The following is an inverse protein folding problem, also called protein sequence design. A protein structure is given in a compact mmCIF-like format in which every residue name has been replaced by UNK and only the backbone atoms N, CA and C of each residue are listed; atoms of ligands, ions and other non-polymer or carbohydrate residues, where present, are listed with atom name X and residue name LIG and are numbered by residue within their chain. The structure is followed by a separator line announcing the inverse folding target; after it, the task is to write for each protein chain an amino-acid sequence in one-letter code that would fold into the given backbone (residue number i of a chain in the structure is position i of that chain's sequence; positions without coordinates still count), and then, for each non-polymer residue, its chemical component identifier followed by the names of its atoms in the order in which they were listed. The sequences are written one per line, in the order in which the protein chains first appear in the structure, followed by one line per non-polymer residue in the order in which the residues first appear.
data_IF_071938452787
#
_entry.id   IF_071938452787
#
_cell.length_a   1.000
_cell.length_b   1.000
_cell.length_c   1.000
_cell.angle_alpha   90.00
_cell.angle_beta   90.00
_cell.angle_gamma   90.00
#
_symmetry.space_group_name_H-M   'P 1'
#
loop_
_entity.id
_entity.type
_entity.pdbx_description
1 polymer ?
#
# COMPACT_ATOMS: atom_id res chain seq x y z
N UNK A 1 10.90 0.73 -15.16
CA UNK A 1 10.24 1.25 -13.81
C UNK A 1 9.79 -0.16 -13.31
N UNK A 2 10.60 0.06 -11.75
CA UNK A 2 9.98 -1.16 -10.91
C UNK A 2 9.02 -0.90 -10.32
N UNK A 3 7.91 -1.84 -10.66
CA UNK A 3 6.37 -1.76 -9.82
C UNK A 3 6.38 -2.21 -8.68
N UNK A 4 6.25 -1.74 -7.05
CA UNK A 4 5.48 -2.39 -6.00
C UNK A 4 4.68 -1.57 -5.71
N UNK A 5 3.63 -2.53 -4.98
CA UNK A 5 2.09 -2.56 -4.74
C UNK A 5 2.60 -1.99 -3.08
N UNK A 6 1.91 -1.29 -2.47
CA UNK A 6 2.43 -0.73 -1.68
C UNK A 6 0.68 -0.96 -0.10
N UNK A 7 1.19 -1.69 1.12
CA UNK A 7 -0.02 -1.78 1.54
C UNK A 7 -0.10 -0.79 2.53
N UNK A 8 -1.20 -0.49 2.96
CA UNK A 8 -2.11 0.80 3.88
C UNK A 8 -0.63 1.48 4.90
N UNK A 9 -0.42 0.23 5.46
CA UNK A 9 1.04 0.42 6.86
C UNK A 9 2.00 1.58 6.18
N UNK A 10 2.62 0.97 4.84
CA UNK A 10 3.35 1.93 4.24
C UNK A 10 3.12 3.44 4.05
N UNK A 11 1.72 3.24 3.99
CA UNK A 11 1.18 4.86 3.68
C UNK A 11 0.77 5.61 4.84
N UNK A 12 0.65 5.47 5.58
CA UNK A 12 0.76 5.54 7.14
C UNK A 12 2.22 5.98 7.58
N UNK A 13 3.12 5.23 7.17
CA UNK A 13 4.35 5.05 8.32
C UNK A 13 4.62 6.69 7.36
N UNK A 14 4.47 7.00 6.09
CA UNK A 14 5.02 8.12 5.47
C UNK A 14 4.60 9.57 5.65
N UNK A 15 2.63 9.39 5.83
CA UNK A 15 2.03 10.54 6.02
C UNK A 15 2.25 10.85 7.38
N UNK A 16 2.25 9.76 8.40
CA UNK A 16 2.83 9.76 9.46
C UNK A 16 4.06 10.29 10.19
N UNK A 17 4.60 9.95 9.62
CA UNK A 17 6.72 9.77 10.03
C UNK A 17 6.60 8.81 11.23
N UNK A 18 5.59 7.48 11.21
CA UNK A 18 5.73 6.89 12.02
C UNK A 18 7.14 5.93 12.41
N UNK A 19 7.89 6.24 12.94
CA UNK A 19 9.38 5.66 13.52
C UNK A 19 8.73 3.85 14.27
N UNK A 20 10.10 3.06 14.15
CA UNK A 20 10.98 3.21 13.20
C UNK A 20 10.60 3.39 11.63
N UNK A 21 9.70 3.06 10.93
CA UNK A 21 9.63 2.55 9.41
C UNK A 21 9.14 4.09 8.56
N UNK A 22 9.05 4.82 9.38
CA UNK A 22 8.61 6.31 8.48
C UNK A 22 10.17 6.48 7.65
N UNK A 23 11.20 6.31 8.00
CA UNK A 23 12.29 6.36 7.10
C UNK A 23 12.52 5.71 5.73
N UNK A 24 11.93 4.39 6.11
CA UNK A 24 12.10 3.63 4.56
C UNK A 24 10.80 4.04 4.04
N UNK A 25 9.61 4.14 4.24
CA UNK A 25 8.68 4.65 3.76
C UNK A 25 9.08 6.11 3.41
N UNK A 26 9.41 7.15 3.79
CA UNK A 26 10.35 7.68 3.01
C UNK A 26 11.16 7.97 1.78
N UNK A 27 11.72 6.82 1.33
CA UNK A 27 12.91 6.61 0.50
C UNK A 27 11.94 5.83 -0.10
N UNK A 28 11.20 4.75 0.05
CA UNK A 28 10.43 4.35 -1.08
C UNK A 28 9.80 5.18 -2.03
N UNK A 29 9.15 6.12 -1.04
CA UNK A 29 8.35 7.20 -2.06
C UNK A 29 9.42 8.27 -3.03
N UNK A 30 10.74 8.36 -2.01
CA UNK A 30 11.87 9.12 -2.78
C UNK A 30 12.19 8.16 -4.17
N UNK A 31 12.45 6.87 -4.37
CA UNK A 31 12.79 6.41 -5.64
C UNK A 31 11.71 6.74 -6.55
N UNK A 32 10.07 6.76 -6.03
CA UNK A 32 8.87 7.30 -7.08
C UNK A 32 9.59 8.37 -7.52
N UNK A 33 9.60 9.55 -6.25
CA UNK A 33 9.76 10.75 -6.89
C UNK A 33 11.29 11.00 -8.19
N UNK A 34 12.63 9.80 -7.90
CA UNK A 34 13.43 10.20 -8.97
C UNK A 34 13.19 9.41 -10.13
N UNK A 35 11.77 9.02 -10.12
CA UNK A 35 11.14 8.02 -11.67
C UNK A 35 11.75 6.71 -11.68
N UNK A 36 11.95 6.14 -10.22
CA UNK A 36 13.19 4.50 -10.40
C UNK A 36 12.04 3.66 -10.77
N UNK A 37 10.95 3.82 -9.88
CA UNK A 37 9.90 3.25 -9.01
C UNK A 37 8.57 3.69 -9.44
N UNK A 38 7.62 2.99 -9.99
CA UNK A 38 6.20 2.67 -9.98
C UNK A 38 5.47 2.58 -8.47
N UNK A 39 4.99 3.75 -7.82
CA UNK A 39 4.30 2.89 -6.80
C UNK A 39 2.69 2.77 -7.06
N UNK A 40 2.05 1.31 -6.41
CA UNK A 40 0.55 1.67 -6.52
C UNK A 40 0.43 0.58 -5.14
N UNK A 41 -1.14 1.02 -5.01
CA UNK A 41 -1.96 1.21 -3.97
C UNK A 41 -3.41 0.47 -4.18
N UNK A 42 -4.09 0.19 -3.51
CA UNK A 42 -5.49 0.11 -3.55
C UNK A 42 -6.26 1.58 -3.39
N UNK A 43 -7.66 1.31 -3.77
CA UNK A 43 -8.67 2.65 -3.59
C UNK A 43 -8.97 2.55 -1.99
N UNK A 44 -9.26 1.05 -1.04
CA UNK A 44 -9.56 1.17 0.09
C UNK A 44 -8.29 1.32 0.92
N UNK A 45 -6.80 1.13 0.78
CA UNK A 45 -5.62 1.75 1.43
C UNK A 45 -5.75 3.32 1.28
N UNK A 46 -6.35 3.96 0.26
CA UNK A 46 -6.53 5.26 0.30
C UNK A 46 -7.13 5.78 1.43
N UNK A 47 -8.71 5.31 1.60
CA UNK A 47 -9.41 5.60 2.05
C UNK A 47 -9.63 5.68 3.62
N UNK A 48 -8.68 4.32 4.06
CA UNK A 48 -8.36 3.77 4.94
C UNK A 48 -7.72 4.99 5.71
N UNK A 49 -6.70 5.00 5.03
CA UNK A 49 -5.48 5.65 5.55
C UNK A 49 -6.04 7.12 5.55
N UNK A 50 -6.80 7.90 4.94
CA UNK A 50 -7.43 8.88 5.04
C UNK A 50 -8.27 8.82 6.12
N UNK A 51 -9.47 7.89 6.15
CA UNK A 51 -9.59 7.75 8.01
C UNK A 51 -9.11 7.70 9.11
N UNK A 52 -7.78 6.75 9.22
CA UNK A 52 -7.36 6.88 10.67
C UNK A 52 -6.67 8.40 10.74
N UNK A 53 -5.61 9.02 9.54
CA UNK A 53 -5.12 10.32 10.00
C UNK A 53 -6.27 11.37 10.16
N UNK A 54 -7.34 10.86 9.62
CA UNK A 54 -8.22 12.51 9.95
C UNK A 54 -8.41 12.54 11.38
N UNK A 55 -8.60 11.14 11.94
CA UNK A 55 -8.58 11.20 13.70
C UNK A 55 -7.48 11.83 14.23
N UNK A 56 -6.50 11.86 13.99
CA UNK A 56 -5.20 12.25 14.33
C UNK A 56 -5.01 13.94 14.33
N UNK A 57 -5.01 14.30 12.94
CA UNK A 57 -4.70 15.90 12.33
C UNK A 57 -5.93 16.54 11.68
N UNK A 58 -7.39 15.58 12.17
CA UNK A 58 -8.65 16.61 11.33
C UNK A 58 -9.09 16.33 10.23
N UNK A 59 -9.83 16.51 9.89
CA UNK A 59 -10.16 16.59 8.50
C UNK A 59 -9.96 17.49 7.42
N UNK A 60 -9.51 18.51 7.32
CA UNK A 60 -8.83 19.60 6.54
C UNK A 60 -7.91 19.45 6.28
N UNK A 61 -6.36 18.95 7.25
CA UNK A 61 -5.46 18.63 7.19
C UNK A 61 -5.05 17.47 6.20
N UNK A 62 -5.93 16.20 6.85
CA UNK A 62 -6.36 14.78 5.60
C UNK A 62 -6.05 15.07 4.43
N UNK A 63 -7.43 15.43 4.40
CA UNK A 63 -7.80 15.91 3.27
C UNK A 63 -6.51 16.62 1.94
N UNK A 64 -5.41 17.68 2.57
CA UNK A 64 -4.48 18.21 2.10
C UNK A 64 -3.27 17.14 1.87
N UNK A 65 -3.01 16.38 3.07
CA UNK A 65 -1.87 15.28 2.68
C UNK A 65 -2.44 14.15 1.75
N UNK A 66 -3.35 13.42 2.12
CA UNK A 66 -3.87 12.51 0.83
C UNK A 66 -3.96 13.49 -0.39
N UNK A 67 -3.96 14.24 -0.73
CA UNK A 67 -4.10 15.22 -1.80
C UNK A 67 -2.94 14.99 -2.85
N UNK A 68 -1.70 15.29 -1.50
CA UNK A 68 -0.48 15.42 -2.17
C UNK A 68 -0.29 13.78 -2.26
N UNK A 69 -0.52 12.76 -1.57
CA UNK A 69 0.12 11.33 -0.91
C UNK A 69 -0.68 10.68 -2.96
N UNK A 70 -1.40 11.15 -3.20
CA UNK A 70 -2.32 10.68 -4.08
C UNK A 70 -1.30 10.59 -5.40
N UNK A 71 -0.50 11.89 -5.34
CA UNK A 71 0.50 12.08 -6.51
C UNK A 71 1.68 10.91 -6.89
N UNK A 72 2.04 10.67 -5.98
CA UNK A 72 3.12 9.65 -6.22
C UNK A 72 2.54 8.17 -6.36
N UNK A 73 0.91 8.08 -6.41
CA UNK A 73 0.33 6.56 -6.85
C UNK A 73 -0.41 6.16 -7.58
N UNK A 74 -0.20 4.97 -8.67
CA UNK A 74 -0.96 4.52 -9.23
C UNK A 74 -2.07 3.99 -8.53
N UNK A 75 -3.45 4.05 -8.39
CA UNK A 75 -4.60 3.42 -7.66
C UNK A 75 -5.14 2.54 -8.53
N UNK A 76 -5.14 0.91 -7.80
CA UNK A 76 -5.80 0.08 -8.40
C UNK A 76 -7.05 -0.41 -7.92
N UNK A 77 -7.93 0.04 -8.55
CA UNK A 77 -9.69 0.07 -8.56
C UNK A 77 -9.95 -1.44 -7.81
N UNK A 78 -10.51 -1.76 -6.98
CA UNK A 78 -11.02 -2.96 -5.77
C UNK A 78 -12.34 -3.23 -7.00
N UNK A 79 -12.62 -4.06 -7.60
CA UNK A 79 -13.47 -4.82 -8.52
C UNK A 79 -14.20 -6.30 -7.61
N UNK A 80 -15.71 -6.59 -7.78
CA UNK A 80 -16.57 -7.80 -7.41
C UNK A 80 -15.32 -8.73 -7.22
N UNK A 81 -14.91 -8.90 -8.37
CA UNK A 81 -13.77 -10.15 -8.37
C UNK A 81 -12.81 -10.26 -7.84
N UNK A 82 -11.92 -9.69 -7.24
CA UNK A 82 -10.73 -9.44 -6.04
C UNK A 82 -11.31 -9.75 -4.73
N UNK A 83 -12.66 -8.97 -4.65
CA UNK A 83 -13.49 -9.08 -3.48
C UNK A 83 -14.01 -10.71 -3.41
N UNK A 84 -14.33 -11.25 -4.81
CA UNK A 84 -15.09 -13.27 -4.82
C UNK A 84 -13.61 -13.85 -4.35
N UNK A 85 -12.55 -13.56 -5.15
CA UNK A 85 -11.29 -14.18 -4.96
C UNK A 85 -10.94 -14.14 -2.93
N UNK A 86 -11.30 -13.10 -2.35
CA UNK A 86 -10.61 -12.65 -1.12
C UNK A 86 -11.25 -13.77 -0.52
N UNK A 87 -13.06 -13.53 -0.35
CA UNK A 87 -13.88 -14.49 -0.08
C UNK A 87 -13.64 -15.42 0.23
N UNK A 88 -12.94 -16.33 -1.28
CA UNK A 88 -12.95 -17.71 -1.01
C UNK A 88 -11.52 -18.37 -0.98
N UNK A 89 -10.56 -17.41 -0.32
CA UNK A 89 -8.87 -17.85 -0.53
C UNK A 89 -8.29 -17.85 1.15
N UNK A 90 -7.56 -18.46 1.30
CA UNK A 90 -7.01 -19.23 2.83
C UNK A 90 -6.15 -17.78 3.12
N UNK A 91 -6.79 -16.71 3.51
CA UNK A 91 -6.38 -15.52 3.77
C UNK A 91 -6.93 -15.31 5.18
N UNK A 92 -6.31 -15.02 6.48
CA UNK A 92 -6.92 -14.96 7.68
C UNK A 92 -7.89 -13.30 7.71
N UNK A 93 -6.95 -12.60 6.99
CA UNK A 93 -7.44 -10.74 6.92
C UNK A 93 -8.03 -10.99 5.46
N UNK A 94 -9.61 -10.06 5.18
CA UNK A 94 -10.08 -9.91 4.40
C UNK A 94 -9.36 -8.46 3.40
N UNK A 95 -8.62 -7.59 4.33
CA UNK A 95 -8.36 -6.50 3.83
C UNK A 95 -6.86 -7.58 3.18
N UNK A 96 -6.22 -8.08 3.76
CA UNK A 96 -4.63 -8.01 3.15
C UNK A 96 -5.03 -9.45 1.57
N UNK A 97 -6.12 -10.13 1.79
CA UNK A 97 -6.66 -10.61 0.68
C UNK A 97 -7.07 -9.93 -0.43
N UNK A 98 -7.83 -9.16 0.16
CA UNK A 98 -8.41 -8.15 -1.42
C UNK A 98 -7.00 -7.24 -1.74
N UNK A 99 -6.12 -6.81 -0.80
CA UNK A 99 -4.76 -6.00 -1.36
C UNK A 99 -4.14 -6.69 -1.95
N UNK A 100 -4.33 -8.39 -1.74
CA UNK A 100 -3.05 -9.18 -2.70
C UNK A 100 -3.68 -9.39 -3.73
N UNK A 101 -4.91 -9.69 -3.88
CA UNK A 101 -5.68 -10.06 -5.59
C UNK A 101 -5.70 -8.65 -5.96
N UNK A 102 -5.78 -7.69 -5.52
CA UNK A 102 -5.47 -6.26 -6.37
C UNK A 102 -3.99 -5.73 -7.03
N UNK A 103 -2.89 -6.43 -5.96
CA UNK A 103 -1.80 -6.47 -6.70
C UNK A 103 -1.69 -7.58 -7.55
N UNK A 104 -2.20 -8.78 -7.97
CA UNK A 104 -1.73 -9.85 -8.52
C UNK A 104 -2.65 -9.46 -10.10
N UNK A 105 -3.76 -8.25 -9.86
CA UNK A 105 -4.15 -7.84 -10.67
C UNK A 105 -3.33 -6.76 -11.95
N UNK A 106 -2.21 -6.61 -11.53
CA UNK A 106 -1.03 -5.54 -11.72
C UNK A 106 -0.07 -6.41 -12.76
N UNK A 107 -0.53 -5.88 -13.87
CA UNK A 107 0.96 -6.57 -14.79
C UNK A 107 2.45 -5.77 -14.36
N UNK A 108 3.24 -6.72 -14.28
CA UNK A 108 4.58 -6.73 -13.79
C UNK A 108 5.24 -6.27 -12.34
N UNK A 109 4.71 -6.38 -11.48
CA UNK A 109 4.40 -5.99 -10.10
C UNK A 109 5.79 -7.16 -10.03
N UNK A 110 6.34 -5.82 -9.31
CA UNK A 110 7.67 -7.00 -8.73
C UNK A 110 7.92 -7.39 -7.03
N UNK A 111 6.93 -6.80 -6.13
CA UNK A 111 6.08 -7.40 -5.14
C UNK A 111 5.10 -5.67 -4.23
N UNK A 112 4.97 -7.07 -2.99
CA UNK A 112 3.99 -6.26 -2.28
C UNK A 112 4.44 -5.50 -1.05
N UNK A 113 4.70 -4.01 -0.81
CA UNK A 113 5.63 -3.85 0.14
C UNK A 113 4.54 -3.75 1.44
N UNK A 114 4.76 -4.69 2.77
CA UNK A 114 3.92 -4.65 3.72
C UNK A 114 4.84 -4.54 5.25
N UNK A 115 3.95 -4.16 6.15
CA UNK A 115 4.85 -4.55 7.12
C UNK A 115 4.14 -5.55 8.09
N UNK A 116 3.23 -6.47 7.32
CA UNK A 116 2.74 -7.57 7.70
C UNK A 116 3.03 -8.66 6.96
N UNK A 117 4.34 -8.93 7.28
CA UNK A 117 5.07 -10.23 5.67
C UNK A 117 3.95 -11.53 5.62
N UNK A 118 3.81 -11.75 7.84
CA UNK A 118 3.69 -13.04 8.11
C UNK A 118 2.27 -13.04 7.97
N UNK A 119 1.44 -12.01 7.28
CA UNK A 119 -0.33 -12.34 6.86
C UNK A 119 -0.25 -12.92 4.92
N UNK A 120 1.03 -12.74 4.39
CA UNK A 120 0.39 -12.99 3.15
C UNK A 120 1.38 -14.15 2.68
N UNK A 121 1.06 -14.61 3.30
CA UNK A 121 2.07 -16.78 3.53
C UNK A 121 1.38 -17.46 2.22
N UNK A 122 0.43 -16.80 1.92
CA UNK A 122 0.11 -17.66 0.84
C UNK A 122 0.10 -16.82 -0.72
N UNK A 123 0.81 -15.54 -0.75
CA UNK A 123 0.86 -14.79 -1.55
C UNK A 123 1.99 -15.42 -2.70
N UNK A 124 1.86 -15.40 -4.17
CA UNK A 124 2.43 -15.68 -5.08
C UNK A 124 3.38 -14.70 -5.33
N UNK A 125 2.96 -13.60 -4.95
CA UNK A 125 3.72 -12.42 -5.53
C UNK A 125 4.91 -12.47 -4.26
N UNK A 126 5.99 -11.92 -4.39
CA UNK A 126 6.89 -11.65 -3.77
C UNK A 126 6.68 -10.76 -2.15
N UNK A 127 6.93 -10.69 -1.47
CA UNK A 127 6.70 -9.68 -0.36
C UNK A 127 7.98 -9.35 0.47
N UNK A 128 7.46 -7.77 0.66
CA UNK A 128 9.10 -7.45 1.21
C UNK A 128 8.70 -6.18 2.45
N UNK A 129 8.87 -6.47 3.39
CA UNK A 129 9.01 -5.71 4.64
C UNK A 129 9.77 -4.28 3.86
N UNK A 130 9.54 -2.97 4.18
CA UNK A 130 10.01 -1.92 4.22
C UNK A 130 11.79 -2.14 3.61
N UNK A 131 12.29 -2.09 4.63
CA UNK A 131 13.57 -2.09 4.88
C UNK A 131 14.49 -3.23 3.78
N UNK A 132 13.97 -4.67 3.45
CA UNK A 132 14.38 -4.99 2.55
C UNK A 132 14.46 -4.59 0.97
N UNK A 133 13.58 -3.92 0.73
CA UNK A 133 13.84 -3.00 -0.51
C UNK A 133 14.52 -1.93 -0.83
N UNK A 134 14.96 -0.63 0.19
CA UNK A 134 15.79 0.60 0.38
C UNK A 134 16.87 0.21 1.10
#
# INVERSE_FOLDING_TARGET
MTRYFLDTNILLDFLGNRQPFGKYALEIFNKSRLKEWQLWTSDNSILTSYYIISKEIGEAESRIKIGRLINYLEIQPTQKAQILQALNSDFKDLEDAVQYFCASSISKLEGIITRNKKDFKSSQIPVFEPWEVV
#
